data_IF_430836195852
#
_entry.id   IF_430836195852
#
_cell.length_a   1.000
_cell.length_b   1.000
_cell.length_c   1.000
_cell.angle_alpha   90.00
_cell.angle_beta   90.00
_cell.angle_gamma   90.00
#
_symmetry.space_group_name_H-M   'P 1'
#
loop_
_entity.id
_entity.type
_entity.pdbx_description
1 polymer ?
#
# COMPACT_ATOMS: atom_id res chain seq x y z
N UNK A 1 -6.50 11.62 19.16
CA UNK A 1 -5.96 11.36 17.88
C UNK A 1 -7.76 11.44 16.96
N UNK A 2 -7.20 12.22 16.25
CA UNK A 2 -8.87 12.77 15.23
C UNK A 2 -8.84 11.11 14.24
N UNK A 3 -9.66 11.15 14.17
CA UNK A 3 -10.10 9.62 13.13
C UNK A 3 -11.18 9.73 12.39
N UNK A 4 -11.69 11.71 12.45
CA UNK A 4 -12.66 11.64 11.38
C UNK A 4 -12.36 11.96 10.16
N UNK A 5 -13.48 11.95 9.12
CA UNK A 5 -13.06 11.18 7.78
C UNK A 5 -11.57 10.76 7.30
N UNK A 6 -11.12 9.60 8.43
CA UNK A 6 -10.44 8.81 7.59
C UNK A 6 -10.33 7.62 6.69
N UNK A 7 -11.87 7.90 6.46
CA UNK A 7 -12.72 6.93 5.26
C UNK A 7 -12.16 5.36 5.28
N UNK A 8 -12.51 4.76 6.88
CA UNK A 8 -12.52 3.08 7.09
C UNK A 8 -13.33 2.63 6.28
N UNK A 9 -12.65 1.45 5.76
CA UNK A 9 -13.95 0.80 5.04
C UNK A 9 -13.87 1.15 3.86
N UNK A 10 -13.19 1.87 3.35
CA UNK A 10 -13.00 2.42 1.42
C UNK A 10 -12.21 1.39 0.94
N UNK A 11 -11.46 0.43 1.53
CA UNK A 11 -11.23 -0.99 1.04
C UNK A 11 -11.20 -2.29 2.06
N UNK A 12 -12.34 -3.50 1.65
CA UNK A 12 -11.89 -4.56 2.22
C UNK A 12 -11.62 -5.05 1.31
N UNK A 13 -10.65 -6.18 2.19
CA UNK A 13 -10.58 -7.55 1.36
C UNK A 13 -10.55 -8.72 2.10
N UNK A 14 -11.17 -10.02 2.06
CA UNK A 14 -10.73 -11.10 2.70
C UNK A 14 -9.76 -12.16 2.24
N UNK A 15 -9.01 -12.70 3.04
CA UNK A 15 -8.08 -14.23 2.34
C UNK A 15 -9.09 -15.15 2.20
N UNK A 16 -9.06 -15.19 1.12
CA UNK A 16 -9.82 -16.92 0.54
C UNK A 16 -9.49 -17.84 0.91
N UNK A 17 -9.46 -18.02 2.67
CA UNK A 17 -9.27 -19.23 3.27
C UNK A 17 -10.09 -19.09 4.56
N UNK A 18 -10.61 -20.58 4.82
CA UNK A 18 -11.96 -20.89 6.06
C UNK A 18 -11.66 -20.17 7.36
N UNK A 19 -10.42 -19.72 7.82
CA UNK A 19 -9.66 -19.50 9.12
C UNK A 19 -9.01 -17.94 8.39
N UNK A 20 -9.00 -17.03 7.76
CA UNK A 20 -8.29 -16.45 7.23
C UNK A 20 -8.06 -14.71 7.76
N UNK A 21 -7.90 -14.00 7.21
CA UNK A 21 -8.06 -12.62 7.56
C UNK A 21 -8.98 -11.81 6.53
N UNK A 22 -9.21 -10.88 7.28
CA UNK A 22 -9.78 -9.65 6.90
C UNK A 22 -8.60 -8.32 6.96
N UNK A 23 -8.47 -7.80 5.53
CA UNK A 23 -8.13 -6.11 5.97
C UNK A 23 -8.85 -5.30 5.39
N UNK A 24 -8.82 -4.07 6.28
CA UNK A 24 -9.50 -3.07 6.30
C UNK A 24 -8.44 -1.91 6.06
N UNK A 25 -8.82 -0.71 5.18
CA UNK A 25 -8.19 -0.09 4.74
C UNK A 25 -8.65 1.79 5.44
N UNK A 26 -8.05 2.64 5.60
CA UNK A 26 -8.17 3.78 5.79
C UNK A 26 -7.20 4.99 5.07
N UNK A 27 -7.64 4.75 3.40
CA UNK A 27 -6.68 5.98 2.96
C UNK A 27 -6.31 7.12 3.29
N UNK A 28 -7.57 7.85 4.01
CA UNK A 28 -7.50 9.08 4.14
C UNK A 28 -6.89 9.46 6.07
N UNK A 29 -6.34 8.48 6.22
CA UNK A 29 -5.98 8.32 7.62
C UNK A 29 -4.72 9.27 7.97
N UNK A 30 -5.02 9.92 8.82
CA UNK A 30 -3.58 10.96 8.93
C UNK A 30 -3.60 10.82 10.22
N UNK A 31 -1.94 10.72 10.53
CA UNK A 31 -0.98 11.01 11.84
C UNK A 31 -0.69 12.37 12.12
N UNK A 32 -1.13 12.75 12.60
CA UNK A 32 -1.38 14.74 13.55
C UNK A 32 -0.06 15.07 14.08
N UNK A 33 1.22 13.88 13.92
CA UNK A 33 2.33 14.42 14.71
C UNK A 33 2.98 15.46 14.15
N UNK A 34 2.24 15.49 12.46
CA UNK A 34 2.96 17.15 12.00
C UNK A 34 1.92 17.44 10.80
N UNK A 35 1.76 18.87 10.43
CA UNK A 35 0.89 19.44 9.71
C UNK A 35 0.93 19.17 8.39
N UNK A 36 2.48 18.72 8.00
CA UNK A 36 2.66 18.47 6.68
C UNK A 36 1.96 16.89 6.25
N UNK A 37 1.42 16.02 7.08
CA UNK A 37 1.28 14.59 6.75
C UNK A 37 -0.60 14.98 6.57
N UNK A 38 -0.95 14.88 5.19
CA UNK A 38 -2.50 15.04 4.64
C UNK A 38 -2.86 14.25 4.27
N UNK A 39 -2.67 12.91 3.87
CA UNK A 39 -2.86 11.22 4.23
C UNK A 39 -2.27 10.27 4.18
N UNK A 40 -1.83 9.55 5.33
CA UNK A 40 -0.66 8.78 5.51
C UNK A 40 -1.27 7.47 4.75
N UNK A 41 -2.73 7.07 5.27
CA UNK A 41 -3.61 6.03 4.77
C UNK A 41 -2.79 5.00 5.96
N UNK A 42 -3.90 4.05 5.96
CA UNK A 42 -3.58 2.60 6.87
C UNK A 42 -4.39 1.67 6.46
N UNK A 43 -3.89 0.51 7.30
CA UNK A 43 -4.92 -0.83 6.87
C UNK A 43 -4.63 -1.57 8.35
N UNK A 44 -5.61 -2.13 8.56
CA UNK A 44 -5.69 -2.84 9.73
C UNK A 44 -6.11 -4.34 9.05
N UNK A 45 -5.41 -5.29 9.66
CA UNK A 45 -5.48 -6.84 9.39
C UNK A 45 -6.08 -7.18 10.39
N UNK A 46 -7.07 -7.96 10.18
CA UNK A 46 -7.87 -8.59 11.27
C UNK A 46 -7.99 -10.08 11.41
N UNK A 47 -8.12 -10.57 12.40
CA UNK A 47 -8.95 -11.89 12.41
C UNK A 47 -9.85 -12.54 11.99
N UNK A 48 -10.58 -13.75 11.81
CA UNK A 48 -11.51 -14.67 11.06
C UNK A 48 -12.64 -13.74 12.67
N UNK A 49 -12.27 -13.39 13.27
CA UNK A 49 -13.03 -12.86 14.33
C UNK A 49 -13.24 -11.25 14.46
N UNK A 50 -12.91 -10.58 13.92
CA UNK A 50 -12.52 -8.75 13.41
C UNK A 50 -11.85 -8.93 14.63
N UNK A 51 -11.15 -8.84 15.04
CA UNK A 51 -9.97 -8.60 16.04
C UNK A 51 -8.56 -7.81 15.41
N UNK A 52 -8.12 -6.87 15.78
CA UNK A 52 -7.00 -6.07 14.87
C UNK A 52 -6.11 -6.91 15.45
N UNK A 53 -5.50 -7.33 14.47
CA UNK A 53 -3.90 -8.39 14.51
C UNK A 53 -2.81 -7.24 14.67
N UNK A 54 -2.65 -6.43 13.26
CA UNK A 54 -1.99 -5.58 13.27
C UNK A 54 -1.91 -4.36 12.33
N UNK A 55 -1.55 -3.53 12.56
CA UNK A 55 -1.58 -2.32 11.82
C UNK A 55 -0.70 -2.52 10.62
N UNK A 56 -0.95 -2.06 9.60
CA UNK A 56 -0.27 -1.43 8.03
C UNK A 56 -0.24 -0.65 7.90
N UNK A 57 1.14 0.55 8.02
CA UNK A 57 1.23 1.65 7.91
C UNK A 57 2.52 2.09 6.91
N UNK A 58 2.26 1.59 5.84
CA UNK A 58 3.53 1.67 5.02
C UNK A 58 4.66 2.97 4.79
N UNK A 59 3.69 4.23 5.19
CA UNK A 59 4.27 5.30 4.90
C UNK A 59 4.47 6.63 6.04
N UNK A 60 4.38 5.19 6.75
CA UNK A 60 4.91 5.87 8.58
C UNK A 60 5.96 6.61 8.25
N UNK A 61 6.36 7.10 9.52
CA UNK A 61 7.86 7.81 9.24
C UNK A 61 8.68 8.08 8.03
N UNK A 62 8.30 7.85 7.25
CA UNK A 62 9.00 8.24 5.72
C UNK A 62 9.06 9.47 5.73
N UNK A 63 9.82 9.63 4.56
CA UNK A 63 10.35 11.43 4.08
C UNK A 63 8.94 12.07 3.53
N UNK A 64 8.93 12.92 3.91
CA UNK A 64 7.46 14.12 4.12
C UNK A 64 8.42 15.45 3.55
N UNK A 65 7.70 16.19 2.63
CA UNK A 65 8.32 17.73 2.26
C UNK A 65 6.56 18.36 2.44
N UNK A 66 6.81 18.87 2.53
CA UNK A 66 5.34 20.27 1.83
C UNK A 66 4.82 20.00 0.53
N UNK A 67 3.73 20.26 0.34
CA UNK A 67 2.97 19.92 -1.08
C UNK A 67 2.63 18.51 -1.31
N UNK A 68 2.44 18.04 -2.18
CA UNK A 68 2.69 16.81 -2.84
C UNK A 68 3.77 16.06 -3.30
N UNK A 69 4.93 16.44 -2.30
CA UNK A 69 6.34 15.86 -2.86
C UNK A 69 6.27 14.61 -1.56
N UNK A 70 7.23 13.71 -2.07
CA UNK A 70 7.30 12.41 -0.77
C UNK A 70 6.10 11.68 -0.67
N UNK A 71 5.91 11.06 0.79
CA UNK A 71 4.81 10.68 1.05
C UNK A 71 3.60 11.39 2.12
N UNK A 72 3.69 13.28 1.92
CA UNK A 72 2.68 13.62 2.54
C UNK A 72 1.34 13.20 2.21
N UNK A 73 1.08 12.96 0.75
CA UNK A 73 0.17 12.82 0.24
C UNK A 73 -0.11 10.79 0.14
N UNK A 74 0.60 9.80 0.95
CA UNK A 74 0.87 8.69 0.43
C UNK A 74 -0.66 7.71 -0.19
N UNK A 75 -1.56 8.07 0.86
CA UNK A 75 -2.75 7.35 1.02
C UNK A 75 -2.81 5.94 1.06
N UNK A 76 -1.85 5.50 1.48
CA UNK A 76 -1.87 3.98 1.49
C UNK A 76 -3.34 3.14 1.90
N UNK A 77 -3.46 1.84 0.83
CA UNK A 77 -4.63 1.35 1.27
C UNK A 77 -6.06 1.56 0.19
N UNK A 78 -5.75 2.67 -0.88
CA UNK A 78 -6.51 2.83 -1.98
C UNK A 78 -6.60 1.55 -3.02
N UNK A 79 -5.47 0.91 -2.89
CA UNK A 79 -5.60 -0.78 -3.40
C UNK A 79 -5.04 -1.49 -2.47
N UNK A 80 -5.05 -2.84 -2.27
CA UNK A 80 -5.43 -3.71 -1.30
C UNK A 80 -5.44 -5.13 -2.31
N UNK A 81 -4.89 -6.03 -1.21
CA UNK A 81 -4.97 -7.41 -1.73
C UNK A 81 -3.95 -8.59 -0.47
N UNK A 82 -4.44 -9.43 -0.23
CA UNK A 82 -3.74 -10.70 0.55
C UNK A 82 -4.43 -12.27 0.25
N UNK A 83 -2.91 -12.21 -0.01
CA UNK A 83 -3.41 -13.98 -0.54
C UNK A 83 -3.18 -14.87 0.44
N UNK A 84 -3.68 -16.06 -0.38
CA UNK A 84 -3.41 -17.35 1.15
C UNK A 84 -2.29 -17.69 1.55
N UNK A 85 -0.93 -16.83 0.61
CA UNK A 85 0.48 -17.42 1.46
C UNK A 85 0.50 -16.14 2.34
N UNK A 86 -0.18 -15.44 2.98
CA UNK A 86 -0.10 -14.68 3.81
C UNK A 86 0.59 -13.21 3.49
N UNK A 87 0.45 -12.98 2.13
CA UNK A 87 1.27 -11.88 1.27
C UNK A 87 0.06 -10.64 1.34
N UNK A 88 0.42 -9.42 2.06
CA UNK A 88 -0.40 -8.17 1.46
C UNK A 88 0.25 -7.64 0.83
N UNK A 89 -0.68 -7.03 -0.23
CA UNK A 89 -0.34 -5.58 -1.39
C UNK A 89 -1.11 -4.55 -0.61
N UNK A 90 -0.67 -3.41 -0.12
CA UNK A 90 -0.82 -1.98 -0.08
C UNK A 90 -0.63 -1.36 -1.04
N UNK A 91 -1.46 -0.66 -2.10
CA UNK A 91 -1.10 0.42 -2.73
C UNK A 91 -1.31 2.16 -2.45
N UNK A 92 -0.64 3.04 -2.76
CA UNK A 92 -0.33 4.22 -2.05
C UNK A 92 -0.24 5.33 -3.22
N UNK A 93 -1.45 5.39 -4.55
CA UNK A 93 -1.52 6.08 -5.09
C UNK A 93 -0.69 7.80 -5.01
N UNK A 94 -1.25 8.51 -4.11
CA UNK A 94 -0.57 9.82 -3.70
C UNK A 94 0.93 9.80 -3.38
N UNK A 95 1.94 9.03 -3.62
CA UNK A 95 3.13 8.79 -3.44
C UNK A 95 3.72 10.06 -4.28
N UNK A 96 5.07 11.10 -3.81
CA UNK A 96 5.56 11.12 -4.92
C UNK A 96 5.43 11.79 -6.11
N UNK A 97 4.86 12.69 -5.87
CA UNK A 97 4.33 13.75 -6.34
C UNK A 97 2.80 13.33 -7.31
N UNK A 98 2.04 12.12 -6.67
CA UNK A 98 1.12 11.16 -7.55
C UNK A 98 1.80 10.46 -8.31
N UNK A 99 2.61 10.13 -8.20
CA UNK A 99 3.49 9.10 -9.01
C UNK A 99 2.83 7.12 -8.70
N UNK A 100 2.74 7.71 -7.30
CA UNK A 100 1.98 6.14 -6.63
C UNK A 100 3.51 4.76 -6.46
N UNK A 101 3.06 4.20 -5.62
CA UNK A 101 3.81 3.01 -5.32
C UNK A 101 2.58 1.79 -4.62
N UNK A 102 3.16 0.58 -4.60
CA UNK A 102 2.97 -0.62 -3.99
C UNK A 102 3.73 -0.85 -3.11
N UNK A 103 3.19 -1.39 -1.65
CA UNK A 103 3.84 -1.92 -0.90
C UNK A 103 3.63 -3.72 -0.71
N UNK A 104 4.38 -4.23 -0.42
CA UNK A 104 4.31 -6.11 -0.26
C UNK A 104 5.20 -6.38 0.92
N UNK A 105 4.29 -6.70 1.84
CA UNK A 105 4.69 -7.62 3.29
C UNK A 105 4.28 -8.84 3.32
N UNK A 106 5.32 -9.45 3.61
CA UNK A 106 4.85 -11.20 4.20
C UNK A 106 4.52 -11.04 5.83
N UNK A 107 3.35 -11.61 6.26
CA UNK A 107 2.90 -11.28 7.47
C UNK A 107 3.74 -12.32 8.25
N UNK A 108 4.03 -13.41 7.59
CA UNK A 108 4.49 -14.52 8.58
C UNK A 108 6.34 -13.92 8.70
N UNK A 109 7.07 -13.56 7.70
CA UNK A 109 8.45 -13.13 7.66
C UNK A 109 8.31 -12.23 7.95
N UNK A 110 7.55 -10.95 8.42
CA UNK A 110 7.87 -9.04 8.45
C UNK A 110 8.53 -8.55 7.78
N UNK A 111 8.82 -9.34 6.53
CA UNK A 111 9.60 -8.43 5.38
C UNK A 111 8.56 -7.64 4.71
N UNK A 112 8.75 -6.42 4.55
CA UNK A 112 8.47 -5.30 3.90
C UNK A 112 9.36 -5.25 2.57
N UNK A 113 8.96 -5.14 1.50
CA UNK A 113 9.33 -5.06 0.02
C UNK A 113 8.57 -3.91 -0.28
N UNK A 114 9.09 -3.02 -1.19
CA UNK A 114 9.06 -1.91 -2.01
C UNK A 114 9.13 -2.02 -3.64
N UNK A 115 7.73 -1.55 -3.90
CA UNK A 115 7.31 -1.55 -5.65
C UNK A 115 7.27 -0.14 -6.00
N UNK A 116 8.33 0.61 -6.26
CA UNK A 116 8.39 1.75 -7.26
C UNK A 116 9.49 1.36 -8.76
N UNK A 117 8.85 1.67 -9.73
CA UNK A 117 9.29 1.49 -10.94
C UNK A 117 10.80 0.66 -11.38
N UNK A 118 11.21 -0.20 -10.95
CA UNK A 118 12.52 -0.83 -10.98
C UNK A 118 12.25 -2.74 -10.97
N UNK A 119 10.93 -2.99 -10.35
CA UNK A 119 10.30 -4.19 -11.28
C UNK A 119 9.54 -4.54 -11.59
N UNK A 120 9.64 -3.83 -13.12
CA UNK A 120 9.15 -4.59 -14.20
C UNK A 120 10.36 -5.25 -14.89
N UNK A 121 11.44 -5.75 -13.62
CA UNK A 121 12.47 -6.13 -13.88
C UNK A 121 12.60 -7.94 -14.08
N UNK A 122 10.96 -8.67 -13.68
CA UNK A 122 11.00 -9.84 -13.80
C UNK A 122 10.03 -10.43 -14.82
N UNK A 123 9.85 -9.47 -16.00
CA UNK A 123 10.13 -10.82 -17.07
C UNK A 123 10.86 -11.51 -17.53
N UNK A 124 11.71 -12.88 -17.98
CA UNK A 124 12.77 -13.54 -17.95
C UNK A 124 13.12 -13.19 -19.34
N UNK A 125 12.64 -12.12 -20.24
CA UNK A 125 13.20 -11.42 -21.54
C UNK A 125 13.37 -10.38 -22.04
N UNK A 126 13.83 -9.55 -21.36
CA UNK A 126 14.22 -8.05 -21.48
C UNK A 126 15.62 -8.17 -20.63
N UNK A 127 16.90 -8.44 -21.47
CA UNK A 127 18.08 -8.23 -21.06
C UNK A 127 18.74 -7.31 -21.64
N UNK A 128 18.05 -6.65 -22.37
CA UNK A 128 18.90 -5.33 -23.12
C UNK A 128 17.66 -4.25 -23.43
N UNK A 129 17.79 -3.19 -22.26
CA UNK A 129 17.15 -2.04 -22.63
C UNK A 129 17.92 -0.99 -21.45
N UNK A 130 18.59 -0.01 -22.38
CA UNK A 130 19.20 1.48 -21.08
C UNK A 130 17.80 2.15 -21.50
N UNK A 131 16.58 1.57 -21.51
CA UNK A 131 15.29 2.66 -21.00
C UNK A 131 14.50 1.58 -20.03
N UNK A 132 14.89 1.74 -18.96
CA UNK A 132 14.02 2.13 -17.82
C UNK A 132 12.90 2.91 -17.96
N UNK A 133 11.73 2.70 -17.98
CA UNK A 133 10.63 3.34 -18.53
C UNK A 133 10.55 3.69 -16.54
N UNK A 134 10.48 5.00 -16.45
CA UNK A 134 10.15 5.56 -14.95
C UNK A 134 8.83 5.95 -15.04
N UNK A 135 7.95 5.44 -14.09
CA UNK A 135 6.52 5.98 -14.04
C UNK A 135 6.68 7.24 -14.05
N UNK A 136 5.67 8.15 -14.43
CA UNK A 136 6.04 9.47 -14.69
C UNK A 136 4.83 10.07 -13.24
N UNK A 137 5.18 11.49 -12.52
CA UNK A 137 4.30 11.87 -12.40
C UNK A 137 2.67 12.10 -11.91
N UNK A 138 1.89 11.61 -11.35
CA UNK A 138 0.42 11.96 -11.55
C UNK A 138 -0.15 10.37 -12.05
N UNK A 139 0.56 9.46 -12.40
CA UNK A 139 0.33 8.50 -12.51
C UNK A 139 -0.57 7.26 -11.76
N UNK A 140 -0.38 7.53 -10.35
CA UNK A 140 -1.14 7.04 -9.39
C UNK A 140 -1.14 5.46 -9.23
N UNK A 141 0.12 4.74 -9.20
CA UNK A 141 0.71 3.56 -9.02
C UNK A 141 0.07 3.21 -8.21
N UNK A 142 -0.57 1.89 -7.97
CA UNK A 142 -0.85 1.23 -6.54
C UNK A 142 -2.75 1.83 -6.67
N UNK A 143 -3.40 2.02 -7.61
CA UNK A 143 -4.54 2.97 -7.02
C UNK A 143 -5.74 1.07 -6.85
N UNK A 144 -5.14 0.00 -8.10
CA UNK A 144 -5.77 -0.72 -7.34
C UNK A 144 -5.44 -1.76 -6.58
N UNK A 145 -5.72 -3.13 -5.74
CA UNK A 145 -5.16 -3.64 -5.61
C UNK A 145 -5.82 -5.02 -5.98
N UNK A 146 -4.92 -6.16 -6.10
CA UNK A 146 -4.69 -7.51 -7.21
C UNK A 146 -3.79 -7.94 -7.16
N UNK A 147 -3.46 -9.51 -6.38
CA UNK A 147 -2.18 -9.99 -5.87
C UNK A 147 -2.31 -11.56 -6.86
N UNK A 148 -4.08 -11.70 -7.39
CA UNK A 148 -3.90 -12.77 -8.47
C UNK A 148 -3.38 -12.31 -10.08
N UNK A 149 -2.58 -11.19 -10.01
CA UNK A 149 -1.58 -10.96 -11.19
C UNK A 149 -0.10 -11.99 -10.91
N UNK A 150 0.40 -12.24 -9.98
CA UNK A 150 1.19 -12.75 -10.06
C UNK A 150 1.54 -14.52 -10.33
N UNK A 151 0.03 -14.61 -10.37
CA UNK A 151 -0.03 -16.29 -11.12
C UNK A 151 0.83 -17.14 -10.13
N UNK A 152 0.36 -17.72 -8.84
CA UNK A 152 0.46 -18.09 -8.34
C UNK A 152 -0.96 -19.43 -7.72
#
# INVERSE_FOLDING_TARGET
MEVTDQWFGATVVSQNKKTGRVMVCAPRYRNYKTHLVRGEGRCILMTNNLRAEMYIEPCRNRAISDGYSMFAHCQAGFGTDITENDEVLVGAPGSINWKGMSFFKSISNDIEVYVSETLYKHVPEISNSSQLATVPSFSYLGWCGGLDILGK
#
